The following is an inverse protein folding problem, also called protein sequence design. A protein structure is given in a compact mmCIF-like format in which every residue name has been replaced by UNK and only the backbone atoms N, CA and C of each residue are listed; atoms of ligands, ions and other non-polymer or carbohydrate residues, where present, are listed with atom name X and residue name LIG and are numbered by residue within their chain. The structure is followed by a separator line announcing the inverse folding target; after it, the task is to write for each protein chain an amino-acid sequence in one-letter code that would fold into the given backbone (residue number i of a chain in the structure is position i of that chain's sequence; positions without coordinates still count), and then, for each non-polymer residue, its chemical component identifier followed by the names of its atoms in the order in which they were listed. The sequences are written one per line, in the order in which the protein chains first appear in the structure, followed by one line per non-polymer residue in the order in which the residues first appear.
data_IF_315574621895
#
_entry.id   IF_315574621895
#
_cell.length_a   1.000
_cell.length_b   1.000
_cell.length_c   1.000
_cell.angle_alpha   90.00
_cell.angle_beta   90.00
_cell.angle_gamma   90.00
#
_symmetry.space_group_name_H-M   'P 1'
#
loop_
_entity.id
_entity.type
_entity.pdbx_description
1 polymer ?
#
# COMPACT_ATOMS: atom_id res chain seq x y z
N UNK A 1 2.33 7.68 -10.76
CA UNK A 1 2.19 6.75 -9.35
C UNK A 1 3.97 6.99 -9.35
N UNK A 2 4.44 6.87 -8.43
CA UNK A 2 6.19 7.32 -8.20
C UNK A 2 6.47 5.91 -7.49
N UNK A 3 7.39 5.20 -7.90
CA UNK A 3 7.89 3.74 -7.20
C UNK A 3 9.52 4.05 -6.85
N UNK A 4 9.63 3.39 -5.53
CA UNK A 4 11.29 3.28 -5.29
C UNK A 4 11.03 2.81 -3.98
N UNK A 5 12.26 1.61 -4.10
CA UNK A 5 11.97 0.57 -3.34
C UNK A 5 12.97 0.70 -2.27
N UNK A 6 14.24 0.75 -2.73
CA UNK A 6 15.81 1.15 -2.50
C UNK A 6 15.66 2.31 -0.45
N UNK A 7 16.12 1.55 -0.25
CA UNK A 7 15.97 2.26 1.45
C UNK A 7 16.15 3.74 1.66
N UNK A 8 17.22 4.03 0.52
CA UNK A 8 17.67 5.64 0.26
C UNK A 8 16.97 6.27 -0.55
N UNK A 9 16.21 5.79 -1.10
CA UNK A 9 15.01 6.29 -1.64
C UNK A 9 13.37 6.54 -1.53
N UNK A 10 13.28 5.07 -0.50
CA UNK A 10 11.63 4.95 0.02
C UNK A 10 11.75 6.45 0.71
N UNK A 11 12.13 6.88 1.45
CA UNK A 11 12.04 8.41 2.22
C UNK A 11 11.91 9.63 1.52
N UNK A 12 12.60 9.43 0.56
CA UNK A 12 12.35 10.49 -0.30
C UNK A 12 11.72 10.15 -1.45
N UNK A 13 10.93 8.92 -1.83
CA UNK A 13 10.07 9.24 -2.94
C UNK A 13 8.39 9.66 -1.80
N UNK A 14 8.58 9.20 -0.79
CA UNK A 14 7.40 9.06 0.11
C UNK A 14 7.07 10.81 -0.22
N UNK A 15 8.69 11.63 0.64
CA UNK A 15 7.90 12.82 0.83
C UNK A 15 7.38 13.63 -0.80
N UNK A 16 8.64 13.36 -1.67
CA UNK A 16 8.05 14.08 -3.14
C UNK A 16 6.56 13.79 -3.27
N UNK A 17 6.31 12.36 -3.23
CA UNK A 17 4.65 11.89 -3.89
C UNK A 17 3.49 12.49 -2.70
N UNK A 18 3.78 12.81 -1.48
CA UNK A 18 3.15 13.81 -1.01
C UNK A 18 3.17 14.89 -1.06
N UNK A 19 4.11 15.68 -1.28
CA UNK A 19 4.33 17.32 -1.62
C UNK A 19 3.55 17.12 -3.08
N UNK A 20 3.52 15.87 -4.37
CA UNK A 20 3.00 16.39 -5.80
C UNK A 20 1.66 15.41 -5.81
N UNK A 21 1.05 15.33 -4.50
CA UNK A 21 -0.26 15.18 -4.00
C UNK A 21 -0.36 13.35 -5.22
N UNK A 22 0.52 12.77 -5.16
CA UNK A 22 0.60 11.64 -6.20
C UNK A 22 0.67 10.29 -5.47
N UNK A 23 0.12 9.49 -5.85
CA UNK A 23 0.25 8.05 -5.37
C UNK A 23 1.64 7.67 -5.49
N UNK A 24 2.27 6.57 -4.50
CA UNK A 24 3.57 6.27 -4.37
C UNK A 24 4.01 4.87 -3.73
N UNK A 25 4.93 4.00 -4.28
CA UNK A 25 5.45 2.73 -3.50
C UNK A 25 6.58 2.76 -3.05
N UNK A 26 6.85 2.78 -1.72
CA UNK A 26 8.18 3.05 -1.50
C UNK A 26 8.65 1.82 -0.47
N UNK A 27 7.82 0.53 -0.22
CA UNK A 27 8.39 -0.62 1.02
C UNK A 27 8.67 -1.69 -0.43
N UNK A 28 7.55 -2.33 -0.62
CA UNK A 28 7.56 -3.45 -1.82
C UNK A 28 6.06 -3.41 -2.85
N UNK A 29 6.65 -3.52 -3.84
CA UNK A 29 6.18 -3.38 -5.54
C UNK A 29 5.42 -5.11 -5.15
N UNK A 30 4.03 -5.25 -4.81
CA UNK A 30 3.39 -6.57 -5.11
C UNK A 30 3.46 -6.56 -6.81
N UNK A 31 3.44 -7.58 -6.91
CA UNK A 31 3.03 -8.71 -9.09
C UNK A 31 1.58 -8.39 -8.84
N UNK A 32 1.33 -8.11 -10.21
CA UNK A 32 -0.24 -7.91 -10.21
C UNK A 32 -0.92 -6.45 -9.61
N UNK A 33 0.13 -5.51 -8.99
CA UNK A 33 -0.69 -4.12 -9.19
C UNK A 33 -1.13 -3.05 -10.28
N UNK A 34 -0.52 -3.75 -11.19
CA UNK A 34 -1.05 -2.73 -12.42
C UNK A 34 -1.54 -3.58 -13.40
N UNK A 35 -0.89 -5.01 -13.74
CA UNK A 35 -1.74 -5.88 -14.36
C UNK A 35 -3.15 -6.73 -13.99
N UNK A 36 -3.23 -6.61 -12.65
CA UNK A 36 -4.63 -7.23 -12.27
C UNK A 36 -4.82 -6.04 -11.27
N UNK A 37 -5.77 -5.26 -12.10
CA UNK A 37 -6.08 -4.01 -11.24
C UNK A 37 -7.51 -4.85 -10.44
N UNK A 38 -9.09 -5.67 -11.04
CA UNK A 38 -9.27 -5.85 -10.54
C UNK A 38 -9.05 -6.38 -8.92
N UNK A 39 -8.01 -7.63 -8.54
CA UNK A 39 -7.33 -7.82 -7.72
C UNK A 39 -7.02 -6.83 -6.69
N UNK A 40 -6.45 -6.08 -7.38
CA UNK A 40 -5.22 -4.86 -6.47
C UNK A 40 -6.65 -4.28 -5.72
N UNK A 41 -7.59 -3.78 -6.71
CA UNK A 41 -9.23 -3.04 -5.90
C UNK A 41 -9.73 -3.41 -4.88
N UNK A 42 -9.93 -5.15 -5.37
CA UNK A 42 -10.42 -5.68 -4.00
C UNK A 42 -9.71 -5.97 -2.64
N UNK A 43 -8.09 -5.99 -2.78
CA UNK A 43 -7.03 -5.73 -1.69
C UNK A 43 -7.61 -3.89 -1.43
N UNK A 44 -7.11 -3.55 -1.68
CA UNK A 44 -7.52 -1.79 -1.41
C UNK A 44 -9.01 -1.65 -0.61
N UNK A 45 -10.01 -2.61 -1.20
CA UNK A 45 -11.36 -2.20 -0.26
C UNK A 45 -11.30 -2.80 0.82
N UNK A 46 -10.42 -4.06 0.94
CA UNK A 46 -10.44 -5.37 2.50
C UNK A 46 -9.35 -3.73 3.17
N UNK A 47 -8.52 -3.08 2.92
CA UNK A 47 -7.56 -2.38 3.34
C UNK A 47 -8.75 -1.29 4.34
N UNK A 48 -9.32 -0.42 3.04
CA UNK A 48 -10.56 0.48 3.76
C UNK A 48 -11.35 0.04 5.00
N UNK A 49 -12.04 -1.22 4.46
CA UNK A 49 -12.89 -1.70 5.25
C UNK A 49 -12.14 -2.07 7.04
N UNK A 50 -10.64 -2.87 7.05
CA UNK A 50 -10.16 -3.24 7.88
C UNK A 50 -10.18 -1.82 8.90
N UNK A 51 -9.32 -0.73 8.18
CA UNK A 51 -9.19 -0.02 8.83
C UNK A 51 -10.41 1.30 9.68
N UNK A 52 -11.69 1.26 8.80
CA UNK A 52 -12.80 1.49 9.57
C UNK A 52 -13.23 0.53 10.67
N UNK A 53 -13.16 -0.79 10.56
CA UNK A 53 -13.29 -1.45 11.90
C UNK A 53 -12.36 -0.99 12.85
N UNK A 54 -11.35 -0.54 12.67
CA UNK A 54 -10.17 -0.64 13.39
C UNK A 54 -10.49 1.38 14.36
N UNK A 55 -10.98 2.07 13.64
CA UNK A 55 -11.26 3.12 13.75
C UNK A 55 -12.73 3.42 14.64
N UNK A 56 -13.46 2.41 14.61
CA UNK A 56 -14.96 2.06 14.84
C UNK A 56 -14.58 1.44 16.47
N UNK A 57 -13.53 1.05 16.88
CA UNK A 57 -13.41 0.26 17.44
C UNK A 57 -13.64 -1.37 17.85
N UNK A 58 -13.94 -1.71 16.83
CA UNK A 58 -14.67 -3.34 16.73
C UNK A 58 -13.73 -4.15 16.74
N UNK A 59 -12.79 -4.13 16.75
CA UNK A 59 -11.23 -4.85 17.10
C UNK A 59 -11.21 -5.08 18.53
N UNK A 60 -11.91 -4.29 19.66
CA UNK A 60 -11.72 -4.37 20.80
C UNK A 60 -13.07 -5.52 21.45
N UNK A 61 -13.93 -5.83 20.82
CA UNK A 61 -14.80 -6.59 20.71
C UNK A 61 -14.82 -8.06 20.57
N UNK A 62 -13.73 -8.65 19.80
CA UNK A 62 -12.53 -9.64 19.44
C UNK A 62 -12.03 -10.39 20.47
N UNK A 63 -11.52 -11.27 20.31
CA UNK A 63 -10.25 -12.23 21.18
C UNK A 63 -9.34 -11.47 21.12
N UNK A 64 -8.37 -11.22 22.23
CA UNK A 64 -7.13 -10.67 21.83
C UNK A 64 -6.36 -11.51 20.64
N UNK A 65 -6.36 -12.81 20.63
CA UNK A 65 -6.09 -13.46 19.00
C UNK A 65 -6.14 -12.84 18.22
N UNK A 66 -7.23 -13.01 17.78
CA UNK A 66 -8.09 -12.65 16.77
C UNK A 66 -7.50 -10.97 16.26
N UNK A 67 -7.43 -10.23 17.37
CA UNK A 67 -7.57 -8.72 17.51
C UNK A 67 -6.16 -8.86 17.05
N UNK A 68 -5.19 -9.10 17.25
CA UNK A 68 -3.45 -9.34 17.14
C UNK A 68 -3.23 -9.71 15.66
N UNK A 69 -4.18 -10.87 15.01
CA UNK A 69 -4.02 -10.89 13.86
C UNK A 69 -4.60 -10.37 12.83
N UNK A 70 -5.66 -9.23 13.06
CA UNK A 70 -6.00 -8.33 12.18
C UNK A 70 -5.35 -7.04 12.57
N UNK A 71 -4.66 -6.94 13.80
CA UNK A 71 -3.88 -5.99 13.84
C UNK A 71 -2.84 -5.95 12.60
N UNK A 72 -1.64 -7.37 12.86
CA UNK A 72 -0.98 -7.29 12.40
C UNK A 72 -0.98 -7.50 10.43
N UNK A 73 -2.23 -7.92 10.07
CA UNK A 73 -2.36 -8.03 8.66
C UNK A 73 -2.88 -6.22 7.99
N UNK A 74 -3.45 -5.71 9.10
CA UNK A 74 -3.65 -3.89 9.25
C UNK A 74 -2.49 -3.65 8.65
N UNK A 75 -1.53 -3.75 9.85
CA UNK A 75 -0.05 -3.29 9.19
C UNK A 75 0.75 -3.18 8.49
N UNK A 76 0.70 -4.59 7.70
CA UNK A 76 1.26 -5.43 6.50
C UNK A 76 0.99 -4.18 5.46
N UNK A 77 -1.13 -4.59 5.34
CA UNK A 77 -1.40 -3.54 4.04
C UNK A 77 -1.16 -2.13 4.21
N UNK A 78 -1.03 -1.40 5.40
CA UNK A 78 -0.61 -0.02 5.30
C UNK A 78 0.58 0.36 5.53
N UNK A 79 1.54 -1.16 5.41
CA UNK A 79 3.05 -1.02 4.81
C UNK A 79 2.86 -1.11 3.03
N UNK A 80 2.11 -1.86 2.73
CA UNK A 80 2.24 -1.80 0.97
C UNK A 80 1.79 -1.02 0.04
N UNK A 81 0.11 -0.70 0.51
CA UNK A 81 -1.00 0.06 0.43
C UNK A 81 -0.82 1.35 0.70
N UNK A 82 -0.41 1.17 1.26
CA UNK A 82 -0.73 3.08 1.62
C UNK A 82 -0.25 4.10 1.27
N UNK A 83 0.88 4.20 0.18
CA UNK A 83 0.37 5.41 -0.72
C UNK A 83 -0.13 5.13 -2.37
N UNK A 84 -0.66 3.73 -1.95
CA UNK A 84 -1.82 3.93 -3.45
C UNK A 84 -3.40 4.04 -2.69
N UNK A 85 -3.79 3.66 -1.55
CA UNK A 85 -4.98 3.84 -0.95
C UNK A 85 -5.80 4.74 -1.22
N UNK A 86 -5.44 5.69 -2.11
CA UNK A 86 -6.54 6.65 -2.92
C UNK A 86 -6.69 6.74 -4.06
N UNK A 87 -6.01 5.36 -4.65
CA UNK A 87 -6.00 5.13 -6.27
C UNK A 87 -7.38 4.50 -6.65
N UNK A 88 -8.18 4.60 -7.51
CA UNK A 88 -9.11 4.47 -8.03
C UNK A 88 -9.49 3.80 -9.39
N UNK A 89 -8.45 3.89 -9.97
CA UNK A 89 -8.41 3.92 -11.23
C UNK A 89 -6.66 3.38 -11.54
N UNK A 90 -6.31 2.33 -12.83
CA UNK A 90 -4.85 2.55 -12.77
C UNK A 90 -4.40 3.91 -13.38
N UNK A 91 -3.08 4.08 -12.68
CA UNK A 91 -2.61 5.45 -13.11
C UNK A 91 -1.78 5.20 -14.80
N UNK A 92 -2.03 6.21 -15.26
CA UNK A 92 -1.87 6.97 -16.86
C UNK A 92 -0.56 7.07 -17.07
N UNK A 93 0.78 7.17 -16.04
CA UNK A 93 1.83 7.71 -15.74
C UNK A 93 2.87 7.21 -14.05
N UNK A 94 3.40 6.47 -14.45
CA UNK A 94 4.31 5.44 -13.71
C UNK A 94 5.79 5.93 -13.80
N UNK A 95 6.14 6.55 -13.11
CA UNK A 95 7.60 6.91 -12.72
C UNK A 95 8.73 5.55 -11.58
N UNK A 96 9.31 5.45 -12.23
CA UNK A 96 10.16 4.29 -11.83
C UNK A 96 11.44 4.84 -11.10
N UNK A 97 12.10 4.77 -10.16
CA UNK A 97 13.20 5.41 -9.32
C UNK A 97 14.29 3.90 -9.31
N UNK A 98 15.21 3.80 -10.08
CA UNK A 98 16.27 2.70 -9.52
C UNK A 98 16.15 1.44 -10.12
N UNK A 99 15.99 1.01 -11.46
CA UNK A 99 15.27 0.24 -12.09
C UNK A 99 15.90 -1.20 -12.01
N UNK A 100 17.09 -1.10 -11.16
CA UNK A 100 18.31 -2.33 -11.66
C UNK A 100 17.53 -3.92 -10.62
N UNK A 101 17.02 -3.26 -10.01
CA UNK A 101 15.99 -4.88 -8.66
C UNK A 101 14.43 -5.23 -9.13
N UNK A 102 14.28 -3.87 -9.48
CA UNK A 102 12.49 -4.45 -10.12
C UNK A 102 12.21 -5.61 -10.86
N UNK A 103 13.09 -6.38 -11.51
CA UNK A 103 12.98 -7.27 -12.81
C UNK A 103 13.11 -8.90 -11.70
N UNK A 104 14.04 -8.96 -10.81
CA UNK A 104 14.12 -10.12 -10.28
C UNK A 104 13.20 -10.24 -8.64
N UNK A 105 12.04 -10.87 -8.62
CA UNK A 105 11.71 -12.23 -7.74
C UNK A 105 10.11 -12.42 -8.14
#
# INVERSE_FOLDING_TARGET
LIVGIKNKAANLVARVAIRAWCHYVNKKWLGGILTNWPTTKMRLHKFRDLRTKQKMGGLNCLLKRDATMLKRQLSNLQTYLGGIKYMTRLPNIVIIVDQQEEYTT
#
